data_IF_130976659035
#
_entry.id   IF_130976659035
#
_cell.length_a   1.000
_cell.length_b   1.000
_cell.length_c   1.000
_cell.angle_alpha   90.00
_cell.angle_beta   90.00
_cell.angle_gamma   90.00
#
_symmetry.space_group_name_H-M   'P 1'
#
loop_
_entity.id
_entity.type
_entity.pdbx_description
1 polymer ?
#
# COMPACT_ATOMS: atom_id res chain seq x y z
N UNK A 1 -12.79 -5.52 -28.09
CA UNK A 1 -12.23 -3.86 -27.67
C UNK A 1 -11.79 -3.66 -26.29
N UNK A 2 -11.18 -3.26 -25.39
CA UNK A 2 -11.25 -3.46 -23.51
C UNK A 2 -11.51 -1.76 -23.55
N UNK A 3 -12.72 -1.52 -22.86
CA UNK A 3 -12.72 0.29 -23.11
C UNK A 3 -12.07 0.19 -21.58
N UNK A 4 -10.58 0.86 -21.40
CA UNK A 4 -10.47 0.96 -20.30
C UNK A 4 -10.73 2.68 -19.98
N UNK A 5 -12.44 2.50 -19.11
CA UNK A 5 -13.05 3.83 -18.54
C UNK A 5 -11.72 4.71 -17.71
N UNK A 6 -11.26 4.59 -17.46
CA UNK A 6 -10.14 4.89 -16.04
C UNK A 6 -9.25 6.02 -16.85
N UNK A 7 -9.36 7.48 -15.90
CA UNK A 7 -8.04 8.17 -16.31
C UNK A 7 -7.11 8.20 -15.19
N UNK A 8 -5.83 7.98 -15.62
CA UNK A 8 -4.85 7.98 -14.59
C UNK A 8 -4.10 9.13 -14.21
N UNK A 9 -4.22 9.00 -13.20
CA UNK A 9 -3.05 10.50 -12.60
C UNK A 9 -1.86 10.03 -11.83
N UNK A 10 -0.72 10.69 -11.92
CA UNK A 10 0.01 11.23 -11.49
C UNK A 10 0.18 12.34 -9.96
N UNK A 11 0.27 11.87 -9.06
CA UNK A 11 -0.03 12.89 -7.69
C UNK A 11 1.34 12.75 -7.26
N UNK A 12 1.54 14.29 -6.31
CA UNK A 12 2.38 14.56 -5.71
C UNK A 12 2.12 15.60 -4.62
N UNK A 13 2.78 15.81 -3.48
CA UNK A 13 1.94 16.77 -2.28
C UNK A 13 2.68 17.96 -2.50
N UNK A 14 1.88 18.92 -2.66
CA UNK A 14 2.85 20.36 -2.68
C UNK A 14 3.49 20.65 -1.97
N UNK A 15 4.68 21.16 -2.12
CA UNK A 15 6.11 21.12 -0.99
C UNK A 15 6.30 22.86 -0.97
N UNK A 16 6.93 23.17 -0.62
CA UNK A 16 7.81 24.70 -0.86
C UNK A 16 8.03 25.19 -1.76
N UNK A 17 8.11 26.62 -2.36
CA UNK A 17 8.53 27.21 -3.88
C UNK A 17 10.04 26.04 -4.29
N UNK A 18 11.17 25.88 -3.06
CA UNK A 18 12.25 25.57 -3.48
C UNK A 18 12.27 24.13 -3.30
N UNK A 19 11.18 23.19 -2.74
CA UNK A 19 12.07 22.22 -3.12
C UNK A 19 11.84 21.28 -4.09
N UNK A 20 12.84 20.37 -3.99
CA UNK A 20 13.11 19.13 -5.32
C UNK A 20 12.63 18.25 -5.16
N UNK A 21 11.52 18.64 -6.17
CA UNK A 21 10.69 17.42 -6.07
C UNK A 21 10.97 15.67 -6.54
N UNK A 22 12.14 15.92 -7.16
CA UNK A 22 12.83 14.32 -7.66
C UNK A 22 12.98 13.42 -6.27
N UNK A 23 12.88 14.08 -4.83
CA UNK A 23 12.46 13.28 -3.77
C UNK A 23 11.38 13.45 -3.04
N UNK A 24 10.66 14.05 -3.73
CA UNK A 24 8.95 13.77 -3.41
C UNK A 24 8.61 12.59 -4.08
N UNK A 25 7.83 12.08 -2.46
CA UNK A 25 6.89 10.72 -2.94
C UNK A 25 6.13 11.22 -3.69
N UNK A 26 5.72 9.91 -4.68
CA UNK A 26 4.62 10.30 -5.99
C UNK A 26 4.13 9.11 -5.70
N UNK A 27 2.55 9.46 -5.81
CA UNK A 27 1.48 7.64 -6.39
C UNK A 27 0.91 8.20 -7.74
N UNK A 28 0.66 7.01 -8.44
CA UNK A 28 -0.14 6.80 -9.59
C UNK A 28 -1.69 6.17 -8.38
N UNK A 29 -2.47 7.02 -9.33
CA UNK A 29 -3.73 6.31 -9.10
C UNK A 29 -5.26 6.56 -10.26
N UNK A 30 -6.03 6.08 -10.21
CA UNK A 30 -6.83 5.61 -11.48
C UNK A 30 -8.47 5.56 -11.35
N UNK A 31 -9.11 6.46 -11.90
CA UNK A 31 -10.01 6.60 -11.70
C UNK A 31 -11.04 6.27 -12.63
N UNK A 32 -12.22 5.82 -12.26
CA UNK A 32 -13.14 5.95 -13.25
C UNK A 32 -13.86 7.27 -13.48
N UNK A 33 -13.43 7.84 -14.53
CA UNK A 33 -13.93 8.98 -15.32
C UNK A 33 -15.14 8.71 -16.53
N UNK A 34 -15.67 7.73 -16.58
CA UNK A 34 -15.98 6.93 -17.82
C UNK A 34 -16.98 8.47 -18.66
N UNK A 35 -17.16 9.74 -18.08
CA UNK A 35 -17.57 10.99 -19.24
C UNK A 35 -17.21 11.72 -18.86
N UNK A 36 -16.34 12.60 -18.04
CA UNK A 36 -15.14 14.01 -17.52
C UNK A 36 -13.82 13.15 -17.33
N UNK A 37 -13.36 13.06 -18.65
CA UNK A 37 -11.90 13.60 -18.97
C UNK A 37 -11.58 14.89 -18.39
N UNK A 38 -10.56 15.28 -18.30
CA UNK A 38 -10.01 16.70 -17.85
C UNK A 38 -9.32 17.04 -19.36
N UNK A 39 -9.95 18.07 -19.46
CA UNK A 39 -9.03 18.86 -20.92
C UNK A 39 -8.83 20.35 -20.59
N UNK A 40 -7.62 20.94 -21.81
CA UNK A 40 -7.65 22.43 -21.24
C UNK A 40 -8.31 23.53 -21.71
N UNK A 41 -9.79 22.78 -21.74
CA UNK A 41 -11.15 23.21 -22.14
C UNK A 41 -11.98 23.05 -20.35
N UNK A 42 -12.18 21.83 -19.99
CA UNK A 42 -12.87 22.03 -18.60
C UNK A 42 -12.96 22.65 -17.80
N UNK A 43 -14.55 22.83 -17.41
CA UNK A 43 -14.32 23.86 -16.54
C UNK A 43 -14.09 23.77 -14.80
N UNK A 44 -14.23 24.60 -14.41
CA UNK A 44 -13.62 24.92 -12.96
C UNK A 44 -14.05 23.70 -12.19
N UNK A 45 -16.07 23.53 -11.92
CA UNK A 45 -15.99 22.32 -11.37
C UNK A 45 -16.00 20.88 -11.53
N UNK A 46 -15.63 20.91 -13.40
CA UNK A 46 -15.10 19.77 -13.19
C UNK A 46 -13.65 19.21 -12.68
N UNK A 47 -12.75 20.54 -13.07
CA UNK A 47 -11.17 20.24 -12.38
C UNK A 47 -11.78 20.06 -10.53
N UNK A 48 -12.53 20.83 -10.34
CA UNK A 48 -12.43 20.46 -8.70
C UNK A 48 -12.95 19.57 -8.37
N UNK A 49 -13.84 18.98 -9.06
CA UNK A 49 -14.45 17.43 -8.96
C UNK A 49 -13.35 16.49 -8.85
N UNK A 50 -12.44 16.49 -9.45
CA UNK A 50 -11.41 15.63 -9.95
C UNK A 50 -10.24 16.08 -8.82
N UNK A 51 -9.98 16.94 -8.37
CA UNK A 51 -9.48 17.21 -7.74
C UNK A 51 -9.74 16.77 -6.48
N UNK A 52 -10.78 16.96 -6.07
CA UNK A 52 -11.47 16.63 -4.33
C UNK A 52 -11.67 15.40 -4.23
N UNK A 53 -12.05 14.11 -5.78
CA UNK A 53 -12.25 12.89 -5.63
C UNK A 53 -10.81 12.54 -5.51
N UNK A 54 -9.64 12.79 -6.02
CA UNK A 54 -8.50 12.62 -5.52
C UNK A 54 -7.75 13.13 -3.96
N UNK A 55 -8.07 13.70 -3.65
CA UNK A 55 -8.19 14.37 -2.35
C UNK A 55 -8.67 13.25 -1.24
N UNK A 56 -9.86 12.97 -1.55
CA UNK A 56 -10.72 12.19 -0.70
C UNK A 56 -10.18 10.80 -0.69
N UNK A 57 -9.82 10.39 -1.44
CA UNK A 57 -9.12 8.80 -1.53
C UNK A 57 -7.48 9.14 -1.21
N UNK A 58 -6.93 9.89 -1.25
CA UNK A 58 -5.49 10.40 -1.18
C UNK A 58 -5.22 10.77 0.27
N UNK A 59 -6.31 11.46 0.81
CA UNK A 59 -5.98 12.36 2.06
C UNK A 59 -5.57 12.14 3.10
N UNK A 60 -5.09 11.02 3.43
CA UNK A 60 -4.01 10.09 4.65
C UNK A 60 -3.06 9.77 4.17
N UNK A 61 -2.76 10.60 3.34
CA UNK A 61 -1.17 10.64 2.85
C UNK A 61 -0.70 12.52 2.91
N UNK A 62 -1.75 12.92 2.96
CA UNK A 62 -0.77 14.80 3.46
C UNK A 62 -0.66 14.89 4.41
N UNK A 63 0.50 15.34 4.88
CA UNK A 63 1.16 15.84 6.16
C UNK A 63 0.63 16.94 7.06
N UNK A 64 -1.39 17.24 6.55
CA UNK A 64 -1.79 18.23 7.54
C UNK A 64 -3.24 18.70 6.62
N UNK A 65 -4.26 19.55 6.72
CA UNK A 65 -5.14 19.33 6.58
C UNK A 65 -4.76 20.41 5.40
N UNK A 66 -4.18 21.25 5.47
CA UNK A 66 -3.68 22.50 5.23
C UNK A 66 -3.15 22.30 3.79
N UNK A 67 -2.16 20.53 3.48
CA UNK A 67 -1.34 20.73 2.79
C UNK A 67 -2.39 20.36 1.49
N UNK A 68 -1.82 20.43 -0.20
CA UNK A 68 -2.81 20.10 -1.05
C UNK A 68 -2.31 19.06 -1.87
N UNK A 69 -2.53 18.38 -2.86
CA UNK A 69 -2.24 17.27 -3.81
C UNK A 69 -1.93 18.33 -5.70
N UNK A 70 -0.25 18.52 -6.11
CA UNK A 70 -0.29 18.59 -7.33
C UNK A 70 -0.76 17.79 -8.17
N UNK A 71 -1.52 17.44 -9.02
CA UNK A 71 -2.46 16.22 -9.97
C UNK A 71 -1.93 16.59 -11.44
N UNK A 72 -1.48 15.56 -12.26
CA UNK A 72 -1.49 15.68 -13.82
C UNK A 72 -2.14 14.45 -13.98
N UNK A 73 -2.66 14.55 -14.86
CA UNK A 73 -3.79 13.37 -16.33
C UNK A 73 -2.22 12.84 -16.84
N UNK A 74 -2.46 11.27 -16.74
CA UNK A 74 -1.26 10.39 -17.39
C UNK A 74 -1.95 10.34 -18.81
N UNK A 75 -1.40 9.76 -19.73
CA UNK A 75 -1.66 9.26 -20.85
C UNK A 75 -1.88 7.47 -20.91
N UNK A 76 -1.92 7.04 -22.03
CA UNK A 76 -1.44 5.37 -21.81
C UNK A 76 -0.41 4.98 -21.46
N UNK A 77 0.96 5.77 -21.79
CA UNK A 77 2.16 5.33 -21.29
C UNK A 77 2.81 5.72 -20.46
N UNK A 78 2.01 6.55 -19.75
CA UNK A 78 2.27 7.33 -18.24
C UNK A 78 2.90 8.36 -18.34
N UNK A 79 3.24 8.95 -19.25
CA UNK A 79 3.30 10.12 -19.72
C UNK A 79 2.62 11.56 -19.26
N UNK A 80 2.76 12.23 -18.54
CA UNK A 80 2.17 13.53 -18.12
C UNK A 80 1.73 14.11 -18.95
N UNK A 81 0.42 14.37 -19.59
CA UNK A 81 -0.24 15.02 -20.28
C UNK A 81 -1.15 16.65 -20.07
N UNK A 82 -1.34 16.58 -18.51
CA UNK A 82 -2.09 17.74 -18.09
C UNK A 82 -2.02 18.29 -16.98
N UNK A 83 -1.64 19.20 -16.45
CA UNK A 83 -1.53 19.76 -15.07
C UNK A 83 -2.83 20.21 -14.64
N UNK A 84 -3.59 18.97 -13.65
CA UNK A 84 -5.03 19.48 -13.44
C UNK A 84 -4.71 20.61 -12.30
N UNK A 85 -4.31 20.74 -11.18
CA UNK A 85 -4.07 21.56 -10.16
C UNK A 85 -3.49 23.24 -10.99
N UNK A 86 -2.64 22.64 -11.63
CA UNK A 86 -2.15 24.12 -11.89
C UNK A 86 -3.37 25.36 -12.72
N UNK A 87 -3.94 23.92 -13.64
CA UNK A 87 -5.19 24.61 -14.35
C UNK A 87 -6.49 25.33 -13.88
N UNK A 88 -6.51 24.53 -12.28
CA UNK A 88 -7.33 25.19 -11.71
C UNK A 88 -6.97 26.18 -10.96
N UNK A 89 -5.89 26.69 -10.85
CA UNK A 89 -5.16 27.71 -10.12
C UNK A 89 -5.04 29.00 -11.26
N UNK A 90 -5.28 29.05 -12.28
CA UNK A 90 -5.30 29.46 -13.06
C UNK A 90 -6.81 30.07 -13.44
N UNK A 91 -7.97 29.34 -13.56
CA UNK A 91 -9.26 29.45 -13.46
C UNK A 91 -9.66 30.10 -11.84
N UNK A 92 -9.09 30.08 -10.93
CA UNK A 92 -9.31 30.48 -9.58
C UNK A 92 -8.47 32.12 -9.61
N UNK A 93 -7.58 32.29 -10.50
CA UNK A 93 -6.73 33.29 -11.10
C UNK A 93 -5.64 34.01 -9.78
N UNK A 94 -5.59 32.34 -9.33
CA UNK A 94 -3.66 32.14 -8.75
C UNK A 94 -2.62 32.62 -9.17
N UNK A 95 -2.96 31.80 -10.59
CA UNK A 95 -1.84 31.65 -11.23
C UNK A 95 -2.09 32.34 -13.04
N UNK A 96 -1.33 33.06 -13.51
CA UNK A 96 -1.67 33.01 -15.19
C UNK A 96 -1.02 32.04 -16.05
N UNK A 97 -1.46 31.87 -17.05
CA UNK A 97 -1.00 30.79 -18.25
C UNK A 97 0.25 30.93 -18.26
N UNK A 98 1.23 32.05 -18.25
CA UNK A 98 2.74 32.04 -18.41
C UNK A 98 3.05 31.41 -17.16
N UNK A 99 2.66 32.13 -16.24
CA UNK A 99 3.49 31.27 -14.41
C UNK A 99 2.92 29.55 -14.19
N UNK A 100 1.47 29.51 -15.22
CA UNK A 100 1.68 27.92 -15.09
C UNK A 100 2.30 27.03 -15.92
N UNK A 101 2.75 27.41 -17.23
CA UNK A 101 3.35 27.27 -17.80
C UNK A 101 4.94 27.21 -17.28
N UNK A 102 5.54 27.84 -16.83
CA UNK A 102 6.72 27.89 -16.12
C UNK A 102 6.45 27.18 -15.48
N UNK A 103 5.76 27.45 -14.08
CA UNK A 103 5.75 26.30 -13.48
C UNK A 103 5.41 24.87 -13.43
N UNK A 104 5.07 24.18 -14.72
CA UNK A 104 4.93 23.15 -15.32
C UNK A 104 6.10 22.52 -15.93
N UNK A 105 6.88 23.44 -16.77
CA UNK A 105 8.07 23.08 -17.17
C UNK A 105 9.42 23.09 -16.39
N UNK A 106 9.58 23.70 -15.28
CA UNK A 106 10.62 23.12 -13.63
C UNK A 106 9.89 21.92 -12.84
N UNK A 107 8.44 21.44 -13.02
CA UNK A 107 8.26 20.35 -12.39
C UNK A 107 8.61 19.23 -13.00
N UNK A 108 7.96 19.26 -14.22
CA UNK A 108 7.73 18.02 -14.48
C UNK A 108 9.07 17.27 -14.45
N UNK A 109 10.05 17.52 -15.32
CA UNK A 109 11.94 16.80 -15.04
C UNK A 109 11.81 16.02 -13.61
N UNK A 110 11.05 17.01 -12.72
CA UNK A 110 11.26 16.39 -11.09
C UNK A 110 11.15 15.22 -10.61
N UNK A 111 9.38 15.47 -11.14
CA UNK A 111 8.20 14.71 -10.98
C UNK A 111 8.26 13.21 -11.49
N UNK A 112 8.88 13.31 -12.90
CA UNK A 112 9.29 12.17 -13.99
C UNK A 112 10.37 11.57 -13.81
N UNK A 113 11.30 11.97 -13.17
CA UNK A 113 12.66 11.45 -13.08
C UNK A 113 12.81 10.04 -12.01
N UNK A 114 13.77 8.79 -12.38
CA UNK A 114 13.26 8.14 -11.99
C UNK A 114 13.48 7.82 -10.04
N UNK A 115 12.59 7.94 -9.50
CA UNK A 115 12.94 7.43 -7.96
C UNK A 115 14.07 6.80 -7.34
N UNK A 116 14.55 7.10 -6.00
CA UNK A 116 14.96 6.00 -5.14
C UNK A 116 14.11 5.49 -4.69
N UNK A 117 14.40 3.88 -4.94
CA UNK A 117 13.53 2.86 -3.97
C UNK A 117 14.67 3.08 -2.76
N UNK A 118 13.08 2.73 -1.51
CA UNK A 118 13.66 2.26 0.07
C UNK A 118 13.58 1.05 0.06
N UNK A 119 13.72 0.50 0.91
CA UNK A 119 13.79 -0.80 1.35
C UNK A 119 12.87 -0.83 2.71
N UNK A 120 11.65 -1.33 2.93
CA UNK A 120 10.44 -1.37 4.02
C UNK A 120 9.96 -3.18 4.26
N UNK A 121 10.85 -2.97 5.66
CA UNK A 121 10.70 -4.55 6.33
C UNK A 121 9.22 -4.07 7.03
N UNK A 122 8.20 -5.32 6.28
CA UNK A 122 6.81 -5.77 6.82
C UNK A 122 6.62 -6.62 7.86
N UNK A 123 6.43 -6.79 8.58
CA UNK A 123 5.87 -8.05 9.83
C UNK A 123 4.64 -8.47 9.50
N UNK A 124 4.50 -9.19 9.14
CA UNK A 124 2.93 -10.29 8.61
C UNK A 124 2.71 -11.11 9.71
N UNK A 125 1.67 -10.98 10.81
CA UNK A 125 1.30 -12.00 11.17
C UNK A 125 -0.01 -12.57 10.56
N UNK A 126 0.04 -13.93 11.05
CA UNK A 126 -1.30 -15.06 11.07
C UNK A 126 -1.38 -15.92 12.13
N UNK A 127 -2.59 -16.12 11.77
CA UNK A 127 -3.06 -17.68 13.25
C UNK A 127 -3.23 -18.62 12.08
N UNK A 128 -2.62 -19.72 12.31
CA UNK A 128 -2.92 -20.94 11.26
C UNK A 128 -3.55 -22.03 12.29
N UNK A 129 -4.54 -22.74 12.45
CA UNK A 129 -5.31 -24.04 12.83
C UNK A 129 -4.45 -25.06 11.85
N UNK A 130 -3.79 -26.02 12.91
CA UNK A 130 -3.27 -27.38 12.76
C UNK A 130 -4.48 -28.15 13.33
N UNK A 131 -4.59 -29.17 12.38
CA UNK A 131 -5.29 -30.37 13.31
C UNK A 131 -4.52 -31.36 12.26
N UNK A 132 -4.47 -32.30 13.96
CA UNK A 132 -3.57 -33.80 13.31
C UNK A 132 -4.33 -34.68 13.96
N UNK A 133 -4.54 -36.09 12.97
CA UNK A 133 -4.93 -37.21 13.54
C UNK A 133 -4.25 -38.63 13.86
N UNK A 134 -4.35 -39.35 14.40
CA UNK A 134 -3.69 -40.70 15.19
C UNK A 134 -3.12 -41.48 14.20
N UNK A 135 -2.16 -41.06 13.57
CA UNK A 135 -0.81 -41.65 13.50
C UNK A 135 0.23 -41.74 13.96
N UNK A 136 0.57 -40.63 14.98
CA UNK A 136 1.48 -40.13 16.18
C UNK A 136 0.83 -41.29 17.31
N UNK A 137 1.84 -42.20 17.79
CA UNK A 137 1.83 -42.70 18.99
C UNK A 137 1.61 -41.80 20.20
N UNK A 138 0.75 -41.51 20.67
CA UNK A 138 0.09 -40.23 21.68
C UNK A 138 -0.03 -41.68 23.00
N UNK A 139 0.27 -43.10 22.84
CA UNK A 139 0.13 -43.72 23.79
C UNK A 139 1.71 -44.18 24.67
N UNK A 140 2.63 -43.41 24.00
CA UNK A 140 4.14 -44.07 24.32
C UNK A 140 4.04 -44.28 26.06
N UNK A 141 4.15 -45.25 26.68
CA UNK A 141 4.68 -45.44 27.89
C UNK A 141 5.92 -44.94 28.77
N UNK A 142 6.62 -44.10 28.32
CA UNK A 142 7.82 -43.69 28.54
C UNK A 142 7.88 -41.99 29.02
N UNK A 143 6.57 -41.72 29.23
CA UNK A 143 6.72 -40.23 29.77
C UNK A 143 6.40 -40.13 30.94
N UNK A 144 6.86 -39.36 31.91
CA UNK A 144 6.15 -39.60 33.52
C UNK A 144 5.57 -37.87 33.86
N UNK A 145 5.02 -37.54 32.92
CA UNK A 145 4.07 -36.38 32.41
C UNK A 145 2.66 -36.45 32.58
N UNK A 146 2.04 -35.50 33.26
CA UNK A 146 0.65 -35.07 33.71
C UNK A 146 0.06 -34.78 31.82
N UNK A 147 -1.20 -35.14 31.18
CA UNK A 147 -1.62 -35.80 30.02
C UNK A 147 -1.24 -34.29 29.09
N UNK A 148 -1.33 -32.54 29.82
CA UNK A 148 -1.60 -31.16 29.31
C UNK A 148 -0.30 -30.90 28.93
N UNK A 149 0.78 -31.18 30.00
CA UNK A 149 2.24 -30.83 28.91
C UNK A 149 2.81 -31.84 28.39
N UNK A 150 2.35 -32.74 28.19
CA UNK A 150 2.72 -33.79 26.40
C UNK A 150 2.23 -33.47 25.19
N UNK A 151 0.85 -32.42 25.59
CA UNK A 151 -0.18 -32.17 24.08
C UNK A 151 0.85 -31.27 24.08
N UNK A 152 1.22 -30.40 25.03
CA UNK A 152 1.89 -28.70 24.68
C UNK A 152 2.58 -29.11 23.80
N UNK A 153 4.06 -30.14 24.39
CA UNK A 153 5.24 -30.32 23.87
C UNK A 153 5.07 -31.23 22.45
N UNK A 154 4.07 -32.14 22.27
CA UNK A 154 3.95 -32.36 20.94
C UNK A 154 3.40 -31.16 19.92
N UNK A 155 2.67 -30.60 20.48
CA UNK A 155 1.95 -29.88 19.70
C UNK A 155 2.91 -28.22 19.01
N UNK A 156 3.88 -28.01 20.07
CA UNK A 156 5.57 -27.31 19.80
C UNK A 156 6.10 -27.98 18.95
N UNK A 157 6.38 -29.33 18.32
CA UNK A 157 7.14 -29.76 17.82
C UNK A 157 6.72 -30.22 16.33
N UNK A 158 5.54 -29.80 16.46
CA UNK A 158 4.91 -29.75 15.02
C UNK A 158 4.52 -28.24 14.28
N UNK A 159 4.51 -26.90 15.28
CA UNK A 159 4.52 -26.30 14.97
C UNK A 159 6.23 -25.93 14.34
N UNK A 160 7.41 -25.95 15.19
CA UNK A 160 8.43 -26.15 14.65
C UNK A 160 8.43 -26.70 13.29
N UNK A 161 8.09 -28.06 12.95
CA UNK A 161 8.53 -28.96 12.11
C UNK A 161 7.34 -28.22 10.45
N UNK A 162 6.20 -27.11 11.09
CA UNK A 162 5.53 -27.15 10.12
C UNK A 162 5.72 -25.37 9.51
N UNK A 163 6.83 -24.70 10.63
CA UNK A 163 6.14 -23.33 10.63
C UNK A 163 7.77 -22.76 11.39
N UNK A 164 8.84 -24.02 11.45
CA UNK A 164 10.41 -23.27 12.36
C UNK A 164 11.02 -23.02 11.08
N UNK A 165 10.93 -22.57 9.17
CA UNK A 165 11.28 -21.75 8.60
C UNK A 165 11.14 -20.45 8.36
N UNK A 166 10.11 -19.91 9.84
CA UNK A 166 9.47 -18.85 9.41
C UNK A 166 10.06 -17.72 10.89
N UNK A 167 10.52 -16.66 10.80
CA UNK A 167 11.20 -15.63 11.40
C UNK A 167 10.56 -15.97 12.81
N UNK A 168 9.23 -16.19 13.43
CA UNK A 168 8.76 -16.01 14.50
C UNK A 168 7.37 -17.42 14.59
N UNK A 169 7.42 -18.45 15.32
CA UNK A 169 5.99 -19.08 15.04
C UNK A 169 6.24 -19.38 17.02
N UNK A 170 4.92 -19.58 16.96
CA UNK A 170 4.40 -20.20 18.35
C UNK A 170 3.57 -20.81 18.76
N UNK A 171 3.11 -21.73 19.79
CA UNK A 171 1.84 -22.41 19.66
C UNK A 171 1.05 -21.34 20.73
N UNK A 172 -0.15 -21.06 20.59
CA UNK A 172 -1.02 -20.36 21.26
C UNK A 172 -2.38 -20.53 21.82
N UNK A 173 -2.07 -22.28 20.96
CA UNK A 173 -3.72 -23.00 21.77
C UNK A 173 -3.57 -24.01 21.56
N UNK A 174 -3.72 -25.35 22.01
CA UNK A 174 -3.63 -26.71 22.24
C UNK A 174 -5.11 -27.28 22.84
N UNK A 175 -5.67 -27.78 22.14
CA UNK A 175 -7.02 -28.73 22.19
C UNK A 175 -7.25 -30.29 21.85
N UNK A 176 -7.09 -31.26 22.92
CA UNK A 176 -7.43 -32.38 22.78
C UNK A 176 -8.45 -33.03 22.39
N UNK A 177 -9.07 -33.64 21.61
CA UNK A 177 -10.22 -34.14 21.35
C UNK A 177 -9.83 -35.66 21.03
N UNK A 178 -10.74 -36.54 21.15
CA UNK A 178 -10.69 -38.31 21.40
C UNK A 178 -9.49 -39.07 20.43
N UNK A 179 -9.42 -37.91 19.39
CA UNK A 179 -8.45 -38.74 18.40
C UNK A 179 -7.76 -37.57 17.73
N UNK A 180 -7.65 -36.49 18.47
CA UNK A 180 -6.90 -35.35 17.58
C UNK A 180 -6.25 -34.20 18.49
N UNK A 181 -4.93 -33.86 18.06
CA UNK A 181 -4.70 -32.35 18.94
C UNK A 181 -5.04 -31.16 17.67
N UNK A 182 -5.25 -30.30 18.26
CA UNK A 182 -6.04 -29.13 17.58
C UNK A 182 -4.67 -28.43 18.56
N UNK A 183 -4.12 -27.47 17.17
CA UNK A 183 -3.04 -26.45 17.28
C UNK A 183 -3.24 -25.57 16.85
N UNK A 184 -3.38 -24.53 17.63
CA UNK A 184 -3.52 -22.69 16.63
C UNK A 184 -1.62 -22.12 16.97
N UNK A 185 -1.39 -21.78 15.55
CA UNK A 185 0.35 -21.76 15.49
C UNK A 185 0.14 -20.30 15.62
N UNK A 186 0.57 -19.45 16.02
CA UNK A 186 0.91 -17.55 15.84
C UNK A 186 2.10 -17.62 15.41
N UNK A 187 1.92 -17.29 13.67
CA UNK A 187 3.17 -17.35 12.58
C UNK A 187 3.10 -16.11 12.53
N UNK A 188 4.84 -15.38 12.08
CA UNK A 188 5.43 -14.43 12.21
C UNK A 188 6.51 -14.27 11.07
N UNK A 189 6.05 -13.40 10.07
CA UNK A 189 7.63 -13.42 8.84
C UNK A 189 7.80 -11.76 8.83
N UNK A 190 9.08 -11.45 8.65
CA UNK A 190 9.37 -9.82 8.50
C UNK A 190 9.87 -10.32 6.40
N UNK A 191 8.52 -9.58 6.16
CA UNK A 191 8.55 -9.42 4.80
C UNK A 191 9.34 -8.08 3.97
N UNK A 192 10.76 -8.11 3.16
CA UNK A 192 11.54 -6.96 2.82
C UNK A 192 10.73 -6.38 1.45
N UNK A 193 10.41 -5.21 1.56
CA UNK A 193 9.72 -4.91 -0.12
C UNK A 193 10.39 -4.10 -0.21
N UNK A 194 10.63 -3.47 -1.58
CA UNK A 194 11.35 -2.48 -2.31
C UNK A 194 10.23 -2.08 -2.70
N UNK A 195 9.85 -0.44 -1.97
CA UNK A 195 8.27 0.47 -2.44
C UNK A 195 9.20 1.80 -2.91
N UNK A 196 8.86 2.56 -3.64
CA UNK A 196 9.10 3.78 -3.81
C UNK A 196 9.05 5.04 -3.20
N UNK A 197 8.94 4.18 -1.70
CA UNK A 197 8.66 5.01 -0.15
C UNK A 197 9.28 5.10 0.61
N UNK A 198 9.82 6.48 1.35
CA UNK A 198 10.85 6.51 2.68
C UNK A 198 9.11 7.11 3.74
N UNK A 199 8.97 6.73 4.44
CA UNK A 199 8.76 7.78 6.20
C UNK A 199 8.93 9.43 5.57
#
# INVERSE_FOLDING_TARGET
MKNFHFARFLVVVEQSRNFNYATSPRTTTSFDFARCVPSVRSRTTTLDAIQREITSRLSKYLPNESARFLVWLLDSDDNPILFVTGLLDVRHGKLSREQLAKWSDALLPQITSEQSMTELSVTVSATAELTFCEEHDFETTDYEGDGDERDEMIAQDMVDDSCGHLEGSYMSYVERDEQYLYVNAEVTETVTVEVPWGH
#
